data_IF_833573535992
#
_entry.id   IF_833573535992
#
_cell.length_a   1.000
_cell.length_b   1.000
_cell.length_c   1.000
_cell.angle_alpha   90.00
_cell.angle_beta   90.00
_cell.angle_gamma   90.00
#
_symmetry.space_group_name_H-M   'P 1'
#
loop_
_entity.id
_entity.type
_entity.pdbx_description
1 polymer ?
#
# COMPACT_ATOMS: atom_id res chain seq x y z
N UNK A 1 -11.56 26.06 -7.86
CA UNK A 1 -12.23 24.75 -8.46
C UNK A 1 -11.20 23.42 -8.79
N UNK A 2 -10.18 22.95 -8.85
CA UNK A 2 -9.43 22.65 -10.01
C UNK A 2 -9.09 21.55 -9.07
N UNK A 3 -9.16 21.31 -7.26
CA UNK A 3 -8.73 19.64 -6.57
C UNK A 3 -9.18 18.59 -6.98
N UNK A 4 -10.42 18.62 -7.24
CA UNK A 4 -11.26 16.98 -7.02
C UNK A 4 -11.08 16.58 -8.52
N UNK A 5 -10.48 16.87 -9.24
CA UNK A 5 -10.65 15.66 -10.57
C UNK A 5 -9.18 15.07 -9.85
N UNK A 6 -8.25 15.44 -9.54
CA UNK A 6 -7.11 14.94 -9.47
C UNK A 6 -6.64 13.84 -8.18
N UNK A 7 -7.61 13.69 -7.52
CA UNK A 7 -7.52 12.76 -6.29
C UNK A 7 -8.74 11.70 -6.63
N UNK A 8 -9.86 11.94 -7.58
CA UNK A 8 -10.70 10.47 -7.67
C UNK A 8 -9.64 10.08 -8.62
N UNK A 9 -9.05 10.71 -9.70
CA UNK A 9 -8.10 9.83 -11.08
C UNK A 9 -7.70 8.77 -9.92
N UNK A 10 -6.40 9.32 -8.49
CA UNK A 10 -5.82 7.82 -8.05
C UNK A 10 -6.40 6.60 -7.51
N UNK A 11 -7.61 7.30 -6.85
CA UNK A 11 -8.56 6.12 -6.53
C UNK A 11 -8.87 5.09 -7.95
N UNK A 12 -9.31 5.98 -8.60
CA UNK A 12 -10.45 5.27 -9.69
C UNK A 12 -9.09 4.09 -10.92
N UNK A 13 -7.43 4.33 -10.86
CA UNK A 13 -6.79 3.79 -11.35
C UNK A 13 -6.01 3.21 -10.45
N UNK A 14 -6.09 3.03 -9.05
CA UNK A 14 -5.94 1.82 -8.08
C UNK A 14 -6.91 0.81 -8.65
N UNK A 15 -8.00 1.06 -8.34
CA UNK A 15 -9.17 0.59 -8.18
C UNK A 15 -9.55 -0.52 -9.86
N UNK A 16 -8.74 0.43 -10.80
CA UNK A 16 -8.30 -0.11 -12.26
C UNK A 16 -6.99 -1.35 -12.52
N UNK A 17 -6.24 -0.56 -11.34
CA UNK A 17 -4.91 -1.46 -10.92
C UNK A 17 -5.36 -2.85 -10.78
N UNK A 18 -6.09 -3.19 -9.87
CA UNK A 18 -6.87 -3.98 -8.80
C UNK A 18 -7.26 -4.92 -9.37
N UNK A 19 -8.25 -4.49 -10.96
CA UNK A 19 -9.60 -5.01 -11.19
C UNK A 19 -8.88 -5.69 -13.05
N UNK A 20 -7.22 -5.36 -13.10
CA UNK A 20 -6.48 -5.77 -14.34
C UNK A 20 -6.08 -6.93 -13.56
N UNK A 21 -5.48 -6.75 -12.01
CA UNK A 21 -4.47 -7.62 -11.84
C UNK A 21 -5.14 -8.87 -11.00
N UNK A 22 -6.59 -8.74 -10.84
CA UNK A 22 -7.32 -9.85 -10.68
C UNK A 22 -8.17 -10.99 -12.26
N UNK A 23 -8.23 -9.36 -13.30
CA UNK A 23 -8.57 -10.86 -14.49
C UNK A 23 -7.24 -10.92 -15.22
N UNK A 24 -6.25 -10.79 -15.13
CA UNK A 24 -4.55 -11.60 -15.34
C UNK A 24 -5.03 -12.56 -14.72
N UNK A 25 -4.97 -13.09 -12.97
CA UNK A 25 -5.01 -13.86 -12.70
C UNK A 25 -5.94 -15.48 -13.05
N UNK A 26 -6.86 -15.10 -13.12
CA UNK A 26 -8.09 -15.74 -13.22
C UNK A 26 -7.88 -16.30 -14.43
N UNK A 27 -7.32 -15.95 -15.79
CA UNK A 27 -6.80 -16.09 -17.20
C UNK A 27 -5.28 -17.26 -17.15
N UNK A 28 -4.53 -16.79 -15.94
CA UNK A 28 -4.01 -18.09 -15.74
C UNK A 28 -3.75 -19.24 -15.21
N UNK A 29 -4.64 -19.88 -14.89
CA UNK A 29 -5.41 -21.48 -14.18
C UNK A 29 -6.75 -21.68 -14.50
N UNK A 30 -7.00 -21.62 -15.98
CA UNK A 30 -8.38 -22.14 -15.92
C UNK A 30 -7.95 -23.59 -16.55
N UNK A 31 -7.40 -24.71 -15.31
CA UNK A 31 -7.11 -25.92 -15.43
C UNK A 31 -7.51 -26.24 -14.38
N UNK A 32 -8.04 -26.38 -13.55
CA UNK A 32 -8.74 -27.09 -12.62
C UNK A 32 -9.44 -26.73 -11.05
N UNK A 33 -9.92 -27.18 -10.95
CA UNK A 33 -10.85 -27.53 -9.88
C UNK A 33 -12.00 -25.82 -9.25
N UNK A 34 -13.13 -25.50 -9.59
CA UNK A 34 -13.87 -24.84 -9.20
C UNK A 34 -14.53 -24.52 -7.31
N UNK A 35 -12.74 -24.31 -6.75
CA UNK A 35 -13.14 -23.57 -5.58
C UNK A 35 -11.65 -23.10 -5.38
N UNK A 36 -10.67 -23.01 -6.70
CA UNK A 36 -9.40 -21.98 -6.04
C UNK A 36 -9.40 -20.74 -6.42
N UNK A 37 -10.03 -20.03 -5.46
CA UNK A 37 -10.18 -18.09 -5.93
C UNK A 37 -8.73 -17.49 -5.67
N UNK A 38 -8.34 -16.89 -6.17
CA UNK A 38 -7.10 -15.93 -6.43
C UNK A 38 -7.00 -15.17 -5.07
N UNK A 39 -5.69 -15.77 -4.88
CA UNK A 39 -5.49 -15.73 -3.11
C UNK A 39 -4.92 -13.93 -3.17
N UNK A 40 -5.28 -12.85 -2.52
CA UNK A 40 -4.57 -10.91 -2.87
C UNK A 40 -4.25 -11.27 -1.50
N UNK A 41 -2.72 -11.12 -1.49
CA UNK A 41 -1.77 -10.37 -0.14
C UNK A 41 -1.55 -9.25 0.03
N UNK A 42 -2.30 -8.33 1.11
CA UNK A 42 -1.85 -7.00 1.60
C UNK A 42 -1.32 -6.98 2.77
N UNK A 43 -0.04 -5.51 2.56
CA UNK A 43 0.44 -5.66 3.59
C UNK A 43 0.53 -4.47 4.37
N UNK A 44 0.37 -3.52 5.49
CA UNK A 44 -0.21 -2.70 5.73
C UNK A 44 1.01 -2.38 6.91
N UNK A 45 1.59 -0.94 6.78
CA UNK A 45 2.63 -0.44 7.10
C UNK A 45 1.99 0.82 7.84
N UNK A 46 2.08 1.08 8.92
CA UNK A 46 1.69 2.43 9.87
C UNK A 46 2.49 2.78 10.43
N UNK A 47 2.12 4.09 10.68
CA UNK A 47 3.06 4.93 11.32
C UNK A 47 2.42 5.13 12.91
N UNK A 48 1.01 5.43 13.07
CA UNK A 48 0.61 4.75 14.29
C UNK A 48 -0.97 4.75 14.57
N UNK A 49 -1.65 4.73 15.72
CA UNK A 49 -2.80 4.23 15.86
C UNK A 49 -3.73 4.68 14.52
N UNK A 50 -3.72 5.88 14.59
CA UNK A 50 -5.14 7.09 13.60
C UNK A 50 -4.19 6.44 11.78
N UNK A 51 -2.90 6.48 11.83
CA UNK A 51 -2.26 6.10 10.55
C UNK A 51 -3.10 4.75 10.47
N UNK A 52 -2.75 3.64 11.31
CA UNK A 52 -3.30 2.41 11.43
C UNK A 52 -4.93 2.36 10.73
N UNK A 53 -5.51 3.01 11.09
CA UNK A 53 -7.28 2.96 11.37
C UNK A 53 -7.48 3.52 10.27
N UNK A 54 -7.11 4.77 9.31
CA UNK A 54 -7.36 5.08 8.12
C UNK A 54 -6.89 3.87 6.97
N UNK A 55 -5.69 2.93 7.11
CA UNK A 55 -5.53 2.47 6.35
C UNK A 55 -6.43 0.95 6.20
N UNK A 56 -6.51 0.67 7.51
CA UNK A 56 -7.68 -0.42 7.61
C UNK A 56 -9.32 -0.31 6.43
N UNK A 57 -9.65 1.06 7.03
CA UNK A 57 -10.63 1.69 6.33
C UNK A 57 -10.71 1.90 5.11
N UNK A 58 -9.63 2.24 4.57
CA UNK A 58 -8.93 2.17 3.16
C UNK A 58 -9.68 0.50 2.53
N UNK A 59 -8.70 -0.15 3.01
CA UNK A 59 -8.62 -1.54 3.16
C UNK A 59 -9.94 -2.89 2.69
N UNK A 60 -10.79 -2.09 3.81
CA UNK A 60 -12.13 -2.39 4.25
C UNK A 60 -12.43 -2.11 2.95
N UNK A 61 -12.56 -0.51 2.33
CA UNK A 61 -13.76 -0.19 1.37
C UNK A 61 -13.25 -1.07 0.20
N UNK A 62 -12.10 -1.32 -0.22
CA UNK A 62 -11.66 -1.70 -1.48
C UNK A 62 -11.70 -3.13 -1.58
N UNK A 63 -11.93 -3.99 -0.46
CA UNK A 63 -12.48 -5.36 -0.47
C UNK A 63 -13.53 -5.56 -0.63
N UNK A 64 -14.24 -4.32 -0.27
CA UNK A 64 -15.83 -4.72 -0.38
C UNK A 64 -16.45 -4.78 -1.39
N UNK A 65 -15.58 -4.35 -2.47
CA UNK A 65 -16.07 -4.88 -4.26
C UNK A 65 -15.54 -5.65 -4.87
N UNK A 66 -14.32 -6.28 -3.88
CA UNK A 66 -13.80 -7.53 -4.42
C UNK A 66 -14.27 -8.67 -3.80
N UNK A 67 -14.68 -8.97 -2.71
CA UNK A 67 -14.92 -9.88 -1.80
C UNK A 67 -15.39 -11.04 -2.30
N UNK A 68 -16.00 -11.51 -3.65
CA UNK A 68 -16.82 -12.29 -3.92
C UNK A 68 -15.41 -12.98 -5.63
N UNK A 69 -14.51 -12.48 -5.49
CA UNK A 69 -14.13 -12.82 -6.92
C UNK A 69 -12.60 -13.29 -5.93
N UNK A 70 -12.36 -12.71 -4.97
CA UNK A 70 -10.90 -13.00 -4.31
C UNK A 70 -11.15 -13.43 -2.84
N UNK A 71 -9.87 -14.36 -2.70
CA UNK A 71 -9.47 -14.78 -0.86
C UNK A 71 -8.91 -13.22 -0.68
N UNK A 72 -8.78 -12.81 0.24
CA UNK A 72 -7.73 -11.47 0.80
C UNK A 72 -7.00 -12.21 2.36
N UNK A 73 -5.74 -12.19 1.91
CA UNK A 73 -4.96 -11.57 3.54
C UNK A 73 -4.53 -10.43 3.69
N UNK A 74 -4.39 -9.84 5.01
CA UNK A 74 -4.46 -9.02 5.30
C UNK A 74 -3.24 -9.18 6.45
N UNK A 75 -1.58 -8.07 6.27
CA UNK A 75 -0.87 -8.16 7.81
C UNK A 75 -0.35 -6.44 8.16
N UNK A 76 -0.91 -6.24 9.03
CA UNK A 76 -0.41 -5.20 9.53
C UNK A 76 1.18 -4.89 10.64
N UNK A 77 1.60 -4.08 10.20
CA UNK A 77 2.66 -3.83 10.96
C UNK A 77 3.22 -2.39 11.43
N UNK A 78 3.38 -2.13 12.77
CA UNK A 78 3.52 -0.59 12.96
C UNK A 78 4.84 -0.14 12.86
N UNK A 79 5.52 1.04 12.38
CA UNK A 79 6.80 1.58 12.37
C UNK A 79 8.10 1.28 13.07
N UNK A 80 7.42 1.17 14.54
CA UNK A 80 8.39 1.25 15.46
C UNK A 80 8.90 -0.26 15.38
N UNK A 81 7.88 -1.30 14.88
CA UNK A 81 8.60 -2.72 15.60
C UNK A 81 9.18 -3.49 14.40
N UNK A 82 8.90 -2.26 13.30
CA UNK A 82 9.73 -2.69 12.29
C UNK A 82 11.94 -2.29 12.43
N UNK A 83 11.71 -1.59 13.73
CA UNK A 83 13.18 -1.53 14.12
C UNK A 83 13.61 -3.02 14.79
N UNK A 84 12.68 -3.86 15.18
CA UNK A 84 13.30 -5.07 15.84
C UNK A 84 13.57 -6.27 14.49
N UNK A 85 14.66 -6.33 14.94
CA UNK A 85 15.50 -7.35 13.90
C UNK A 85 14.61 -8.47 12.99
N UNK A 86 14.32 -9.16 14.18
CA UNK A 86 13.50 -10.39 13.83
C UNK A 86 12.10 -9.99 13.51
N UNK A 87 11.12 -9.47 13.65
CA UNK A 87 9.62 -8.58 13.30
C UNK A 87 9.68 -7.53 11.64
N UNK A 88 10.93 -7.13 12.01
CA UNK A 88 11.53 -6.33 10.55
C UNK A 88 11.42 -7.25 9.21
N UNK A 89 12.79 -8.47 9.69
CA UNK A 89 12.61 -9.44 8.70
C UNK A 89 11.59 -10.31 8.07
N UNK A 90 10.65 -10.77 9.10
CA UNK A 90 9.35 -10.93 8.30
C UNK A 90 8.47 -10.39 7.91
N UNK A 91 8.61 -8.96 8.75
CA UNK A 91 7.42 -7.72 7.90
C UNK A 91 8.17 -7.72 6.69
N UNK A 92 8.98 -7.44 6.42
CA UNK A 92 9.73 -7.38 5.07
C UNK A 92 9.62 -8.61 3.88
N UNK A 93 9.91 -9.87 4.32
CA UNK A 93 9.45 -10.98 3.59
C UNK A 93 7.92 -11.05 3.39
N UNK A 94 7.17 -10.46 4.13
CA UNK A 94 5.70 -10.87 4.11
C UNK A 94 5.26 -9.46 3.28
N UNK A 95 5.80 -8.42 3.18
CA UNK A 95 5.53 -7.40 1.98
C UNK A 95 6.40 -7.55 0.60
N UNK A 96 7.38 -8.30 0.51
CA UNK A 96 7.90 -8.53 -0.56
C UNK A 96 6.59 -9.87 -1.64
N UNK A 97 6.19 -10.94 -0.27
CA UNK A 97 5.11 -11.51 -1.53
C UNK A 97 3.86 -10.93 -1.60
N UNK A 98 3.25 -9.62 -0.74
CA UNK A 98 2.11 -8.79 -1.07
C UNK A 98 1.62 -8.20 -2.50
N UNK A 99 0.95 -8.35 -2.83
CA UNK A 99 0.19 -7.66 -4.23
C UNK A 99 0.22 -6.31 -4.02
N UNK A 100 0.00 -5.89 -2.86
CA UNK A 100 -0.08 -4.19 -2.15
C UNK A 100 0.65 -4.25 -0.65
N UNK A 101 1.58 -3.32 -0.90
CA UNK A 101 2.12 -2.64 0.17
C UNK A 101 1.58 -1.17 0.29
N UNK A 102 0.76 -1.11 1.70
CA UNK A 102 -0.19 0.16 1.85
C UNK A 102 0.93 0.69 2.90
N UNK A 103 1.73 1.91 2.69
CA UNK A 103 2.41 2.83 4.04
C UNK A 103 1.49 4.07 3.94
N UNK A 104 1.10 4.03 5.23
CA UNK A 104 0.19 4.84 5.84
C UNK A 104 0.91 5.89 6.76
N UNK A 105 1.37 6.99 6.77
CA UNK A 105 1.43 7.72 7.45
C UNK A 105 0.95 9.23 7.30
N UNK A 106 1.17 10.15 8.30
CA UNK A 106 1.13 11.77 8.58
C UNK A 106 1.80 12.62 7.08
N UNK A 107 1.00 13.40 6.39
CA UNK A 107 1.56 14.16 5.69
C UNK A 107 3.07 14.81 6.10
N UNK A 108 3.23 15.09 7.48
CA UNK A 108 3.94 16.01 8.17
C UNK A 108 5.49 14.85 8.33
N UNK A 109 5.28 13.98 8.26
CA UNK A 109 5.94 12.69 8.75
C UNK A 109 6.84 12.60 8.07
N UNK A 110 8.60 12.66 8.21
CA UNK A 110 9.71 12.24 8.01
C UNK A 110 10.15 10.79 8.21
N UNK A 111 10.28 10.06 7.37
CA UNK A 111 10.70 8.47 7.74
C UNK A 111 11.75 8.40 8.32
N UNK A 112 11.95 7.61 9.37
CA UNK A 112 13.10 7.53 10.57
C UNK A 112 14.12 6.91 9.65
N UNK A 113 15.49 6.64 9.93
CA UNK A 113 16.02 5.91 9.17
C UNK A 113 15.99 4.43 9.19
N UNK A 114 15.63 3.65 10.58
CA UNK A 114 14.91 2.71 11.04
C UNK A 114 14.00 2.09 9.99
N UNK A 115 13.04 3.24 9.46
CA UNK A 115 11.50 3.04 8.24
C UNK A 115 12.55 2.84 6.96
N UNK A 116 13.25 3.50 6.19
CA UNK A 116 14.28 3.86 5.12
C UNK A 116 15.31 2.44 5.09
N UNK A 117 15.68 2.15 6.20
CA UNK A 117 16.28 0.75 6.44
C UNK A 117 15.34 -0.16 5.99
N UNK A 118 14.84 -0.20 6.46
CA UNK A 118 13.79 -1.21 6.36
C UNK A 118 13.07 -1.31 4.95
N UNK A 119 12.62 -0.02 4.30
CA UNK A 119 12.35 -0.40 2.78
C UNK A 119 13.14 -0.41 1.89
N UNK A 120 14.53 -0.77 2.12
CA UNK A 120 15.84 -0.70 1.28
C UNK A 120 16.09 -2.37 1.46
N UNK A 121 15.81 -2.91 2.64
CA UNK A 121 15.62 -4.27 3.03
C UNK A 121 14.33 -4.81 2.06
N UNK A 122 13.03 -4.70 2.43
CA UNK A 122 12.02 -5.13 1.58
C UNK A 122 11.94 -4.80 0.18
N UNK A 123 12.07 -3.56 -0.18
CA UNK A 123 12.80 -3.40 -2.06
C UNK A 123 13.49 -4.86 -2.42
N UNK A 124 15.03 -4.79 -1.63
CA UNK A 124 16.08 -5.74 -1.81
C UNK A 124 15.39 -7.06 -2.01
N UNK A 125 14.37 -8.01 -1.68
CA UNK A 125 13.57 -8.94 -1.34
C UNK A 125 12.46 -8.98 -2.69
N UNK A 126 11.98 -8.00 -3.60
CA UNK A 126 11.13 -8.14 -4.57
C UNK A 126 11.79 -8.91 -5.16
N UNK A 127 11.44 -9.75 -6.04
CA UNK A 127 11.67 -10.43 -7.30
C UNK A 127 11.32 -10.77 -8.54
N UNK A 128 9.84 -10.02 -8.16
CA UNK A 128 9.30 -9.84 -9.57
C UNK A 128 8.16 -8.09 -9.46
N UNK A 129 7.70 -7.84 -10.37
CA UNK A 129 7.16 -6.39 -10.61
C UNK A 129 5.97 -6.43 -10.31
N UNK A 130 5.35 -7.64 -9.62
CA UNK A 130 3.92 -7.83 -9.35
C UNK A 130 3.50 -6.85 -8.33
N UNK A 131 4.25 -6.39 -7.55
CA UNK A 131 3.91 -5.49 -6.45
C UNK A 131 3.57 -4.50 -6.70
N UNK A 132 2.36 -3.53 -5.60
CA UNK A 132 1.96 -1.85 -5.72
C UNK A 132 2.43 -1.47 -4.64
N UNK A 133 3.67 -0.38 -4.49
CA UNK A 133 3.26 0.17 -3.34
C UNK A 133 2.84 1.85 -3.50
N UNK A 134 1.59 1.86 -2.43
CA UNK A 134 0.14 2.48 -1.85
C UNK A 134 0.64 3.88 -1.01
N UNK A 135 1.22 5.20 -1.06
CA UNK A 135 1.24 5.95 0.09
C UNK A 135 -0.02 6.55 0.71
N UNK A 136 0.03 6.34 1.78
CA UNK A 136 -1.94 6.82 2.43
C UNK A 136 -1.54 8.12 2.94
N UNK A 137 -1.87 9.13 2.98
CA UNK A 137 -1.91 10.38 3.32
C UNK A 137 -2.85 11.07 4.50
N UNK A 138 -2.82 11.42 5.50
CA UNK A 138 -3.80 12.63 5.98
C UNK A 138 -4.07 13.44 5.18
N UNK A 139 -4.75 14.46 5.75
CA UNK A 139 -5.56 15.48 4.94
C UNK A 139 -4.26 16.49 4.43
N UNK A 140 -4.36 17.39 3.06
CA UNK A 140 -3.80 17.98 2.33
C UNK A 140 -2.82 19.23 3.86
N UNK A 141 -2.40 19.40 4.19
CA UNK A 141 -1.59 20.14 4.96
C UNK A 141 -0.89 21.51 3.86
N UNK A 142 -1.36 22.67 4.41
CA UNK A 142 -0.10 23.66 2.85
C UNK A 142 0.77 23.83 3.13
N UNK A 143 1.81 23.39 3.76
CA UNK A 143 3.02 23.45 3.37
C UNK A 143 3.83 22.03 2.67
N UNK A 144 4.34 22.41 1.58
CA UNK A 144 4.58 21.89 0.60
C UNK A 144 5.95 21.04 0.48
N UNK A 145 6.88 21.10 1.80
CA UNK A 145 8.28 20.79 1.46
C UNK A 145 8.49 19.50 2.07
N UNK A 146 8.06 19.15 3.05
CA UNK A 146 8.55 17.60 3.69
C UNK A 146 7.95 16.35 3.37
N UNK A 147 6.47 16.68 2.91
CA UNK A 147 5.91 15.61 1.56
C UNK A 147 6.38 15.12 0.32
N UNK A 148 6.89 16.22 -0.51
CA UNK A 148 7.56 16.08 -1.65
C UNK A 148 8.72 14.89 -1.38
N UNK A 149 9.76 15.33 -0.22
CA UNK A 149 10.87 14.54 -0.19
C UNK A 149 10.67 13.22 0.23
N UNK A 150 9.42 12.81 1.10
CA UNK A 150 9.41 11.05 1.28
C UNK A 150 8.83 10.49 0.55
N UNK A 151 7.56 11.39 -0.71
CA UNK A 151 7.16 11.00 -1.44
C UNK A 151 8.11 10.96 -2.86
N UNK A 152 8.79 11.33 -3.60
CA UNK A 152 9.63 11.16 -4.11
C UNK A 152 10.92 10.12 -3.76
N UNK A 153 11.35 9.93 -2.86
CA UNK A 153 12.30 8.36 -2.16
C UNK A 153 11.04 7.52 -2.10
N UNK A 154 9.83 7.56 -1.73
CA UNK A 154 9.14 6.46 -1.76
C UNK A 154 9.26 6.03 -3.48
N UNK A 155 8.93 6.88 -4.34
CA UNK A 155 8.08 6.80 -5.93
C UNK A 155 10.22 6.39 -6.34
N UNK A 156 11.19 6.76 -5.85
CA UNK A 156 12.57 6.02 -6.67
C UNK A 156 12.76 4.82 -5.66
N UNK A 157 12.15 4.30 -4.77
CA UNK A 157 11.97 2.90 -4.46
C UNK A 157 11.52 2.44 -5.21
N UNK A 158 10.17 2.23 -5.87
CA UNK A 158 9.32 1.51 -6.44
C UNK A 158 9.66 1.76 -8.32
N UNK A 159 10.42 2.86 -8.09
CA UNK A 159 10.68 2.98 -9.91
C UNK A 159 12.02 1.35 -10.22
N UNK A 160 12.79 1.95 -9.15
CA UNK A 160 14.31 0.77 -9.02
C UNK A 160 13.48 -0.49 -9.08
N UNK A 161 12.28 -1.04 -8.42
CA UNK A 161 12.14 -2.47 -8.89
C UNK A 161 11.23 -2.66 -9.94
N UNK A 162 10.51 -1.68 -10.32
CA UNK A 162 9.56 -1.28 -11.47
C UNK A 162 8.40 -1.88 -11.26
N UNK A 163 8.05 -1.65 -9.93
CA UNK A 163 6.52 -2.16 -9.13
C UNK A 163 6.06 -0.50 -9.32
N UNK A 164 4.67 -0.62 -9.21
CA UNK A 164 3.49 0.86 -9.23
C UNK A 164 3.72 1.68 -7.71
N UNK A 165 3.93 2.69 -8.11
CA UNK A 165 3.91 3.37 -7.03
C UNK A 165 2.20 4.73 -7.21
N UNK A 166 1.71 4.15 -6.34
CA UNK A 166 0.50 5.12 -5.99
C UNK A 166 0.08 6.03 -4.76
N UNK A 167 -0.09 7.42 -4.68
CA UNK A 167 -0.34 8.31 -3.85
C UNK A 167 -1.85 8.37 -3.86
N UNK A 168 -2.81 8.00 -2.13
CA UNK A 168 -3.78 8.67 -1.99
C UNK A 168 -4.25 9.55 -0.94
N UNK A 169 -5.06 10.48 -0.86
CA UNK A 169 -5.51 10.99 0.67
C UNK A 169 -5.99 10.90 1.15
N UNK A 170 -6.82 10.39 2.24
CA UNK A 170 -8.18 9.89 2.92
C UNK A 170 -8.56 11.29 3.86
N UNK A 171 -9.36 12.20 3.00
CA UNK A 171 -9.62 13.06 4.47
C UNK A 171 -10.51 12.10 5.24
N UNK A 172 -10.09 13.32 6.65
CA UNK A 172 -10.49 12.10 8.00
C UNK A 172 -12.36 12.55 8.60
N UNK A 173 -13.44 12.50 7.71
CA UNK A 173 -14.06 12.92 7.94
C UNK A 173 -15.11 13.03 9.53
N UNK A 174 -14.36 12.68 10.38
CA UNK A 174 -14.26 12.04 11.75
C UNK A 174 -14.38 13.69 12.48
N UNK A 175 -14.77 14.83 11.86
CA UNK A 175 -15.05 15.97 13.22
C UNK A 175 -16.51 16.51 13.03
N UNK A 176 -17.23 15.41 13.61
CA UNK A 176 -18.58 15.98 14.12
C UNK A 176 -18.79 15.71 15.90
#
# INVERSE_FOLDING_TARGET
MAGSRREYLAADKLELYITVKLSSATDADRGSDLDDRPQFNVTIIYEDGAAGKRAKHFYDRVIRELVDECDFSLELWNFQVLAIPEIGNSAAKAAAQADFVILSMHRKAQLSAQTRDWLERWSGLIIDNKSALVALLDEPGIKRGTVASTLDYLRKVADRKGISFYTHTIFDLSTN
#
